data_IF_595095342891
#
_entry.id   IF_595095342891
#
_cell.length_a   1.000
_cell.length_b   1.000
_cell.length_c   1.000
_cell.angle_alpha   90.00
_cell.angle_beta   90.00
_cell.angle_gamma   90.00
#
_symmetry.space_group_name_H-M   'P 1'
#
loop_
_entity.id
_entity.type
_entity.pdbx_description
1 polymer ?
#
# COMPACT_ATOMS: atom_id res chain seq x y z
N UNK A 1 -27.73 -1.32 55.17
CA UNK A 1 -27.75 -2.18 54.36
C UNK A 1 -28.58 -1.82 53.24
N UNK A 2 -28.13 -1.64 52.37
CA UNK A 2 -28.78 -1.37 50.80
C UNK A 2 -27.90 -2.06 49.73
N UNK A 3 -28.65 -3.11 49.21
CA UNK A 3 -27.74 -4.02 48.07
C UNK A 3 -28.33 -3.07 46.81
N UNK A 4 -26.46 -3.07 46.43
CA UNK A 4 -27.00 -2.56 44.68
C UNK A 4 -26.81 -3.66 43.32
N UNK A 5 -27.71 -3.42 43.21
CA UNK A 5 -27.85 -4.84 41.96
C UNK A 5 -27.53 -3.54 40.54
N UNK A 6 -26.91 -4.41 39.46
CA UNK A 6 -26.19 -4.11 38.62
C UNK A 6 -27.15 -4.67 37.90
N UNK A 7 -27.63 -3.89 36.82
CA UNK A 7 -28.06 -4.05 35.52
C UNK A 7 -27.00 -4.17 34.47
N UNK A 8 -26.89 -5.48 34.03
CA UNK A 8 -26.08 -5.24 33.09
C UNK A 8 -27.13 -6.04 31.86
N UNK A 9 -27.78 -5.25 31.33
CA UNK A 9 -28.59 -5.51 30.15
C UNK A 9 -28.43 -4.43 28.88
N UNK A 10 -27.22 -4.84 27.56
CA UNK A 10 -27.29 -4.47 26.36
C UNK A 10 -26.00 -4.98 25.85
N UNK A 11 -26.60 -5.93 25.13
CA UNK A 11 -25.64 -6.84 23.88
C UNK A 11 -25.77 -7.92 23.49
N UNK A 12 -26.79 -7.90 22.94
CA UNK A 12 -27.25 -9.66 21.65
C UNK A 12 -28.05 -9.50 21.15
N UNK A 13 -27.86 -8.64 20.48
CA UNK A 13 -28.76 -9.26 18.86
C UNK A 13 -27.96 -9.00 17.08
N UNK A 14 -27.35 -10.28 17.37
CA UNK A 14 -26.80 -11.04 16.13
C UNK A 14 -27.94 -11.76 16.08
N UNK A 15 -29.04 -11.12 15.19
CA UNK A 15 -29.68 -12.53 14.04
C UNK A 15 -29.15 -13.02 12.91
N UNK A 16 -28.68 -14.68 12.99
CA UNK A 16 -28.70 -14.83 11.56
C UNK A 16 -30.09 -15.32 11.79
N UNK A 17 -30.36 -15.04 10.22
CA UNK A 17 -31.07 -15.56 9.55
C UNK A 17 -30.28 -16.69 8.32
N UNK A 18 -30.60 -17.86 8.64
CA UNK A 18 -30.55 -19.17 8.06
C UNK A 18 -31.69 -19.10 6.96
N UNK A 19 -31.68 -19.18 5.79
CA UNK A 19 -32.59 -19.64 4.84
C UNK A 19 -31.88 -20.89 3.80
N UNK A 20 -31.95 -22.15 4.16
CA UNK A 20 -32.03 -23.06 3.66
C UNK A 20 -32.40 -23.10 1.97
N UNK A 21 -31.93 -22.90 0.96
CA UNK A 21 -32.37 -23.41 -0.36
C UNK A 21 -30.86 -24.12 -1.11
N UNK A 22 -31.28 -25.25 -1.18
CA UNK A 22 -30.75 -26.51 -1.55
C UNK A 22 -30.19 -26.21 -3.60
N UNK A 23 -29.20 -26.14 -3.57
CA UNK A 23 -28.54 -26.05 -5.14
C UNK A 23 -27.34 -25.09 -4.59
N UNK A 24 -25.83 -25.33 -4.62
CA UNK A 24 -24.80 -24.54 -4.59
C UNK A 24 -24.24 -23.75 -3.60
N UNK A 25 -23.76 -24.08 -2.47
CA UNK A 25 -23.09 -23.77 -1.56
C UNK A 25 -22.01 -22.30 -2.20
N UNK A 26 -22.69 -20.92 -2.02
CA UNK A 26 -21.67 -20.23 -2.28
C UNK A 26 -22.18 -19.09 -1.13
N UNK A 27 -22.03 -19.23 -0.03
CA UNK A 27 -21.99 -18.20 1.13
C UNK A 27 -21.29 -17.39 0.73
N UNK A 28 -22.35 -16.60 0.08
CA UNK A 28 -21.80 -14.90 0.32
C UNK A 28 -22.29 -14.25 1.77
N UNK A 29 -21.09 -14.25 2.41
CA UNK A 29 -21.19 -13.52 3.70
C UNK A 29 -21.02 -11.57 3.17
N UNK A 30 -21.93 -11.61 2.94
CA UNK A 30 -22.52 -9.71 2.63
C UNK A 30 -21.77 -9.42 3.92
N UNK A 31 -21.00 -9.25 5.27
CA UNK A 31 -20.76 -8.28 6.28
C UNK A 31 -21.40 -7.08 5.74
N UNK A 32 -22.51 -7.14 6.17
CA UNK A 32 -23.12 -5.63 5.93
C UNK A 32 -22.27 -4.71 6.89
N UNK A 33 -21.61 -4.04 6.45
CA UNK A 33 -20.87 -2.83 7.76
C UNK A 33 -21.85 -1.85 7.90
N UNK A 34 -21.56 -1.98 9.42
CA UNK A 34 -22.67 -1.01 10.66
C UNK A 34 -22.44 0.34 9.97
N UNK A 35 -23.67 1.35 10.32
CA UNK A 35 -23.47 2.22 9.78
C UNK A 35 -22.34 3.50 10.66
N UNK A 36 -22.61 3.00 11.78
CA UNK A 36 -21.42 4.10 12.61
C UNK A 36 -20.05 3.40 12.50
N UNK A 37 -19.64 2.33 11.92
CA UNK A 37 -18.48 1.95 11.42
C UNK A 37 -18.36 2.48 10.21
N UNK A 38 -18.92 2.99 9.44
CA UNK A 38 -18.91 3.72 7.67
C UNK A 38 -18.24 4.94 8.15
N UNK A 39 -19.39 5.61 9.36
CA UNK A 39 -19.14 7.36 9.63
C UNK A 39 -17.22 7.02 9.92
N UNK A 40 -17.39 6.18 11.04
CA UNK A 40 -16.28 6.65 11.51
C UNK A 40 -15.24 6.22 10.71
N UNK A 41 -15.02 5.69 10.11
CA UNK A 41 -13.75 4.98 8.59
C UNK A 41 -13.71 6.07 7.93
N UNK A 42 -15.18 6.76 7.35
CA UNK A 42 -15.19 8.16 6.81
C UNK A 42 -14.27 9.12 7.43
N UNK A 43 -14.62 9.59 9.03
CA UNK A 43 -14.15 10.44 9.46
C UNK A 43 -12.38 10.25 9.74
N UNK A 44 -11.90 9.14 9.74
CA UNK A 44 -10.52 8.81 9.64
C UNK A 44 -9.82 9.03 8.72
N UNK A 45 -10.25 8.62 7.35
CA UNK A 45 -10.05 8.35 6.46
C UNK A 45 -9.62 9.97 5.13
N UNK A 46 -10.75 11.01 5.97
CA UNK A 46 -10.50 12.38 5.72
C UNK A 46 -9.34 12.88 6.36
N UNK A 47 -9.35 12.64 7.83
CA UNK A 47 -8.36 13.43 9.06
C UNK A 47 -6.96 12.86 9.10
N UNK A 48 -6.90 11.11 8.67
CA UNK A 48 -5.46 10.85 8.24
C UNK A 48 -5.18 11.01 6.89
N UNK A 49 -5.44 11.31 5.91
CA UNK A 49 -5.05 11.62 4.08
C UNK A 49 -5.06 13.14 3.93
N UNK A 50 -3.91 13.35 5.07
CA UNK A 50 -3.29 14.77 5.20
C UNK A 50 -1.82 14.61 5.03
N UNK A 51 -0.72 15.15 4.33
CA UNK A 51 0.82 15.21 3.94
C UNK A 51 1.60 15.35 5.44
N UNK A 52 0.76 15.95 6.30
CA UNK A 52 1.36 16.27 8.05
C UNK A 52 1.67 14.77 8.34
N UNK A 53 0.85 13.54 7.81
CA UNK A 53 0.85 12.48 8.39
C UNK A 53 2.49 11.62 8.16
N UNK A 54 2.81 11.82 6.97
CA UNK A 54 3.54 11.23 5.95
C UNK A 54 4.62 12.00 6.09
N UNK A 55 5.55 12.85 6.45
CA UNK A 55 6.18 14.08 6.50
C UNK A 55 7.72 12.61 6.64
N UNK A 56 7.68 11.82 7.88
CA UNK A 56 8.66 10.40 7.88
C UNK A 56 8.15 9.90 7.52
N UNK A 57 7.52 9.26 6.54
CA UNK A 57 7.32 8.21 5.57
C UNK A 57 7.73 7.98 3.93
N UNK A 58 8.22 6.93 3.48
CA UNK A 58 9.41 7.00 2.08
C UNK A 58 8.38 7.50 0.87
N UNK A 59 7.02 7.74 1.19
CA UNK A 59 6.41 8.53 0.45
C UNK A 59 7.23 9.78 -0.36
N UNK A 60 7.69 10.48 0.99
CA UNK A 60 8.18 11.66 0.06
C UNK A 60 9.45 11.86 -0.69
N UNK A 61 9.82 10.90 -1.08
CA UNK A 61 11.30 10.66 -2.19
C UNK A 61 10.63 10.90 -3.01
N UNK A 62 9.63 9.82 -3.79
CA UNK A 62 9.00 10.29 -5.08
C UNK A 62 7.59 11.32 -5.15
N UNK A 63 7.60 12.17 -3.96
CA UNK A 63 6.83 13.37 -4.03
C UNK A 63 7.48 14.39 -4.30
N UNK A 64 8.92 14.14 -3.80
CA UNK A 64 10.13 15.16 -4.16
C UNK A 64 10.31 15.02 -5.37
N UNK A 65 10.48 13.84 -6.15
CA UNK A 65 10.64 13.64 -7.69
C UNK A 65 9.33 14.26 -8.45
N UNK A 66 8.50 13.92 -8.35
CA UNK A 66 6.79 14.27 -8.77
C UNK A 66 6.77 16.11 -9.05
N UNK A 67 7.12 16.45 -7.99
CA UNK A 67 7.72 18.20 -8.13
C UNK A 67 8.55 18.65 -8.80
N UNK A 68 9.62 17.76 -8.72
CA UNK A 68 10.65 18.15 -9.80
C UNK A 68 10.27 17.81 -11.10
N UNK A 69 9.33 16.42 -11.39
CA UNK A 69 8.77 16.24 -12.95
C UNK A 69 7.50 17.56 -13.17
N UNK A 70 6.75 18.20 -12.17
CA UNK A 70 6.01 18.77 -12.53
C UNK A 70 6.26 19.91 -13.34
N UNK A 71 7.99 20.61 -12.60
CA UNK A 71 8.50 21.77 -12.69
C UNK A 71 9.47 21.63 -14.39
N UNK A 72 9.43 20.34 -14.60
CA UNK A 72 10.68 20.21 -16.04
C UNK A 72 11.83 19.66 -15.57
N UNK A 73 11.75 19.67 -14.32
CA UNK A 73 13.50 19.06 -13.59
C UNK A 73 13.81 17.48 -13.52
N UNK A 74 12.73 16.43 -13.50
CA UNK A 74 12.59 15.15 -13.56
C UNK A 74 11.98 14.61 -14.99
N UNK A 75 12.10 13.12 -14.81
CA UNK A 75 11.07 12.27 -16.01
C UNK A 75 10.12 11.61 -15.01
N UNK A 76 8.84 11.54 -15.72
CA UNK A 76 8.36 10.72 -15.56
C UNK A 76 8.80 9.39 -14.77
N UNK A 77 9.92 8.61 -15.18
CA UNK A 77 10.76 7.83 -15.18
C UNK A 77 11.53 7.56 -13.75
N UNK A 78 12.05 9.24 -13.48
CA UNK A 78 12.70 9.22 -11.78
C UNK A 78 11.36 9.08 -11.44
N UNK A 79 10.05 9.13 -11.39
CA UNK A 79 9.00 9.62 -10.27
C UNK A 79 8.70 7.91 -9.92
N UNK A 80 9.00 7.08 -11.02
CA UNK A 80 7.84 5.41 -10.85
C UNK A 80 9.30 4.63 -10.41
N UNK A 81 10.86 5.58 -10.82
CA UNK A 81 11.97 4.40 -10.23
C UNK A 81 12.10 5.13 -8.76
N UNK A 82 11.58 6.37 -8.07
CA UNK A 82 11.53 6.53 -7.01
C UNK A 82 10.04 6.04 -5.91
N UNK A 83 9.53 6.01 -6.37
CA UNK A 83 8.67 5.35 -6.13
C UNK A 83 8.72 3.27 -5.64
N UNK A 84 8.81 3.26 -6.89
CA UNK A 84 9.15 1.75 -6.47
C UNK A 84 10.67 1.23 -5.41
N UNK A 85 11.36 2.02 -5.71
CA UNK A 85 12.73 1.78 -4.55
C UNK A 85 12.51 2.09 -3.02
N UNK A 86 11.49 3.54 -2.75
CA UNK A 86 11.21 3.86 -1.61
C UNK A 86 9.95 2.81 -1.29
N UNK A 87 9.01 2.31 -2.00
CA UNK A 87 8.49 1.22 -1.52
C UNK A 87 8.96 -0.15 -1.56
N UNK A 88 10.11 -0.64 -2.32
CA UNK A 88 10.51 -1.70 -1.58
C UNK A 88 11.51 -1.73 -0.85
N UNK A 89 11.46 -0.55 0.06
CA UNK A 89 12.69 -0.43 1.50
C UNK A 89 11.48 -0.71 2.41
N UNK A 90 10.05 0.03 2.45
CA UNK A 90 9.09 0.22 3.33
C UNK A 90 8.52 -0.95 4.08
N UNK A 91 9.72 -1.28 5.05
CA UNK A 91 9.55 -2.04 5.84
C UNK A 91 10.55 -1.87 7.25
N UNK A 92 10.09 -2.27 8.29
CA UNK A 92 10.96 -1.91 9.69
C UNK A 92 10.22 -0.41 10.01
N UNK A 93 11.27 0.01 11.15
CA UNK A 93 11.14 1.74 11.24
C UNK A 93 11.24 2.56 10.72
N UNK A 94 10.44 3.51 10.52
CA UNK A 94 10.47 4.67 9.67
C UNK A 94 11.25 5.49 9.52
N UNK A 95 12.04 6.20 10.67
CA UNK A 95 13.21 6.85 10.51
C UNK A 95 14.45 5.67 10.06
N UNK A 96 14.53 4.49 9.87
CA UNK A 96 15.49 3.61 9.29
C UNK A 96 15.42 3.60 8.05
N UNK A 97 14.02 3.19 7.12
CA UNK A 97 13.55 3.52 6.10
C UNK A 97 13.38 4.50 5.20
N UNK A 98 13.60 5.43 6.13
CA UNK A 98 13.94 7.51 5.32
C UNK A 98 15.14 7.12 4.98
N UNK A 99 16.14 6.86 6.28
CA UNK A 99 17.63 7.27 6.08
C UNK A 99 18.05 6.54 5.31
N UNK A 100 17.80 4.92 4.67
CA UNK A 100 18.34 4.41 4.11
C UNK A 100 17.95 4.28 2.33
N UNK A 101 16.26 4.86 2.31
CA UNK A 101 15.93 5.47 1.23
C UNK A 101 16.65 6.69 1.02
N UNK A 102 16.89 7.88 1.48
CA UNK A 102 17.98 8.76 1.66
C UNK A 102 19.29 8.38 1.24
N UNK A 103 19.97 7.91 1.94
CA UNK A 103 21.50 7.36 1.13
C UNK A 103 21.53 6.52 -0.23
N UNK A 104 20.56 5.71 -0.51
CA UNK A 104 20.04 5.37 -1.74
C UNK A 104 20.00 6.21 -2.60
N UNK A 105 19.12 7.37 -2.93
CA UNK A 105 19.07 8.52 -3.64
C UNK A 105 20.14 9.29 -3.25
N UNK A 106 21.02 9.67 -2.43
CA UNK A 106 22.23 9.76 -2.22
C UNK A 106 23.52 8.74 -3.77
N UNK A 107 23.64 7.66 -3.40
CA UNK A 107 24.41 7.16 -4.41
C UNK A 107 23.65 7.25 -6.02
N UNK A 108 22.43 7.14 -5.83
CA UNK A 108 21.91 7.88 -7.24
C UNK A 108 22.44 9.60 -7.87
N UNK A 109 23.07 9.74 -7.05
CA UNK A 109 23.21 11.31 -6.93
C UNK A 109 21.97 12.63 -7.29
N UNK A 110 20.48 12.07 -6.89
CA UNK A 110 19.32 12.66 -7.04
C UNK A 110 19.16 12.46 -8.64
N UNK A 111 19.19 11.66 -9.36
CA UNK A 111 19.40 11.00 -10.97
C UNK A 111 18.68 9.77 -11.08
N UNK A 112 17.79 9.10 -10.56
CA UNK A 112 17.48 7.73 -10.47
C UNK A 112 17.03 7.28 -11.84
N UNK A 113 16.96 7.51 -12.67
CA UNK A 113 16.84 7.01 -13.81
C UNK A 113 18.06 7.07 -15.00
N UNK A 114 19.31 8.29 -14.95
CA UNK A 114 20.33 8.49 -15.28
C UNK A 114 21.03 7.49 -14.62
N UNK A 115 21.08 6.65 -13.34
CA UNK A 115 21.75 6.00 -12.37
C UNK A 115 21.56 4.93 -13.50
N UNK A 116 20.10 4.71 -13.06
CA UNK A 116 19.68 3.16 -13.77
C UNK A 116 20.01 2.79 -15.17
N UNK A 117 19.96 3.93 -16.06
CA UNK A 117 20.57 3.84 -17.44
C UNK A 117 22.11 3.71 -17.92
N UNK A 118 22.75 4.49 -16.91
CA UNK A 118 24.21 4.56 -16.98
C UNK A 118 24.42 2.99 -16.90
N UNK A 119 24.10 2.33 -16.16
CA UNK A 119 24.92 0.51 -16.10
C UNK A 119 25.50 0.75 -15.37
N UNK A 120 26.09 1.31 -14.41
CA UNK A 120 27.30 1.18 -13.36
C UNK A 120 26.82 1.46 -11.85
N UNK A 121 26.52 0.52 -11.50
CA UNK A 121 25.79 0.49 -10.50
C UNK A 121 26.74 -0.23 -9.05
N UNK A 122 26.76 0.29 -8.20
CA UNK A 122 27.01 -0.08 -6.59
C UNK A 122 26.72 -1.60 -6.46
N UNK A 123 27.45 -2.55 -6.70
CA UNK A 123 27.64 -4.15 -6.53
C UNK A 123 28.12 -4.50 -5.11
N UNK A 124 27.47 -4.48 -4.39
CA UNK A 124 28.21 -5.18 -2.93
C UNK A 124 27.32 -5.87 -2.02
N UNK A 125 27.89 -6.55 -1.40
CA UNK A 125 27.70 -7.65 -0.90
C UNK A 125 27.27 -7.26 1.07
N UNK A 126 26.95 -5.88 1.05
CA UNK A 126 26.86 -5.28 2.21
C UNK A 126 25.24 -4.66 2.61
N UNK A 127 24.58 -4.63 3.55
CA UNK A 127 23.41 -3.62 3.55
C UNK A 127 23.09 -2.80 3.35
N UNK A 128 21.81 -2.64 1.99
CA UNK A 128 21.53 -0.73 2.08
C UNK A 128 20.17 -0.68 2.70
N UNK A 129 19.52 -1.77 3.31
CA UNK A 129 18.79 -1.69 4.37
C UNK A 129 17.93 -3.58 4.93
N UNK A 130 18.09 -3.63 5.81
CA UNK A 130 18.16 -4.57 6.68
C UNK A 130 18.43 -5.79 5.65
N UNK A 131 18.01 -6.87 5.63
CA UNK A 131 18.42 -7.95 5.00
C UNK A 131 18.80 -7.36 3.42
N UNK A 132 18.41 -6.31 2.88
CA UNK A 132 18.83 -5.81 1.61
C UNK A 132 19.64 -5.67 1.00
N UNK A 133 20.26 -6.10 0.39
CA UNK A 133 22.16 -5.64 0.23
C UNK A 133 22.08 -4.70 -0.99
N UNK A 134 23.06 -4.02 -1.13
CA UNK A 134 23.41 -3.43 -2.66
C UNK A 134 23.31 -3.97 -3.40
N UNK A 135 23.76 -5.41 -3.90
CA UNK A 135 23.93 -6.10 -4.90
C UNK A 135 22.66 -6.75 -5.16
N UNK A 136 21.43 -6.59 -4.53
CA UNK A 136 19.66 -6.98 -5.01
C UNK A 136 19.64 -5.76 -5.23
N UNK A 137 19.96 -4.28 -4.77
CA UNK A 137 19.28 -3.09 -5.72
C UNK A 137 19.99 -3.38 -7.41
N UNK A 138 21.23 -3.17 -7.10
CA UNK A 138 21.96 -3.28 -8.53
C UNK A 138 21.23 -4.31 -9.51
N UNK A 139 20.86 -5.89 -9.23
CA UNK A 139 20.40 -6.64 -9.61
C UNK A 139 18.68 -6.15 -10.40
N UNK A 140 17.97 -4.88 -9.35
CA UNK A 140 16.83 -4.51 -9.94
C UNK A 140 17.11 -3.19 -10.79
N UNK A 141 18.23 -2.43 -10.80
CA UNK A 141 18.26 -1.46 -11.60
C UNK A 141 18.72 -1.82 -12.72
N UNK A 142 19.43 -3.09 -13.29
CA UNK A 142 19.89 -3.83 -14.08
C UNK A 142 18.23 -3.96 -14.89
N UNK A 143 17.43 -4.69 -14.29
CA UNK A 143 16.18 -5.15 -14.93
C UNK A 143 15.42 -3.77 -15.02
N UNK A 144 15.53 -2.76 -14.44
CA UNK A 144 14.80 -1.88 -14.71
C UNK A 144 15.61 -1.03 -16.16
N UNK A 145 16.74 -1.03 -16.53
CA UNK A 145 17.98 -0.43 -17.45
C UNK A 145 16.59 -1.17 -18.78
N UNK A 146 16.55 -2.42 -18.71
CA UNK A 146 16.03 -3.57 -19.72
C UNK A 146 14.88 -2.83 -20.13
N UNK A 147 13.68 -2.76 -19.04
CA UNK A 147 12.56 -2.43 -19.00
C UNK A 147 12.29 -0.66 -20.01
N UNK A 148 13.15 -0.06 -19.34
CA UNK A 148 13.21 1.30 -19.65
C UNK A 148 13.57 1.63 -21.26
N UNK A 149 14.95 0.13 -21.58
CA UNK A 149 15.32 0.32 -23.13
C UNK A 149 14.09 0.17 -24.31
N UNK A 150 12.88 -0.37 -23.75
CA UNK A 150 11.98 -0.83 -24.57
C UNK A 150 10.63 -0.14 -24.43
N UNK A 151 10.43 0.60 -22.88
CA UNK A 151 9.43 1.05 -22.78
C UNK A 151 9.52 2.76 -22.04
N UNK A 152 8.44 3.39 -22.52
CA UNK A 152 8.46 4.96 -21.66
C UNK A 152 8.09 5.13 -20.06
N UNK A 153 7.37 4.33 -19.51
CA UNK A 153 7.09 4.34 -18.53
C UNK A 153 6.60 2.75 -18.07
N UNK A 154 6.70 2.53 -16.81
CA UNK A 154 6.08 1.15 -16.26
C UNK A 154 4.79 0.78 -15.93
N UNK A 155 3.68 1.95 -16.36
CA UNK A 155 2.30 1.88 -15.86
C UNK A 155 1.83 0.63 -16.55
N UNK A 156 1.77 0.16 -17.30
CA UNK A 156 1.54 -0.63 -17.82
C UNK A 156 1.88 -2.61 -17.73
N UNK A 157 2.39 -2.57 -16.41
CA UNK A 157 3.21 -3.97 -15.98
C UNK A 157 2.31 -3.99 -15.25
N UNK A 158 1.87 -5.30 -15.28
CA UNK A 158 1.00 -6.54 -14.13
C UNK A 158 2.02 -6.17 -12.88
N UNK A 159 1.21 -6.89 -11.56
CA UNK A 159 1.39 -6.91 -10.59
C UNK A 159 2.75 -8.24 -10.50
N UNK A 160 2.12 -9.14 -11.54
CA UNK A 160 3.00 -10.32 -11.74
C UNK A 160 4.80 -9.72 -12.44
N UNK A 161 4.14 -8.82 -12.96
CA UNK A 161 5.74 -8.38 -14.29
C UNK A 161 6.39 -7.43 -12.99
N UNK A 162 5.82 -6.97 -12.26
CA UNK A 162 7.03 -6.03 -11.33
C UNK A 162 7.61 -7.38 -10.09
N UNK A 163 6.57 -8.58 -10.05
CA UNK A 163 7.14 -9.60 -8.97
C UNK A 163 8.19 -10.32 -9.95
N UNK A 164 8.18 -10.64 -11.09
CA UNK A 164 9.40 -11.12 -11.39
C UNK A 164 10.24 -10.78 -12.44
N UNK A 165 9.83 -9.44 -13.18
CA UNK A 165 10.53 -8.36 -14.19
C UNK A 165 11.46 -7.97 -13.56
N UNK A 166 10.65 -7.41 -12.46
CA UNK A 166 11.65 -5.83 -11.61
C UNK A 166 12.12 -6.41 -10.20
N UNK A 167 11.81 -7.04 -9.44
CA UNK A 167 12.06 -7.71 -8.03
C UNK A 167 13.07 -8.99 -8.87
N UNK A 168 12.68 -9.92 -9.52
CA UNK A 168 13.61 -11.01 -10.09
C UNK A 168 13.11 -12.08 -8.93
N UNK A 169 11.96 -11.85 -8.68
CA UNK A 169 10.76 -13.08 -7.91
C UNK A 169 10.62 -13.96 -8.42
N UNK A 170 9.85 -15.20 -7.91
CA UNK A 170 9.66 -16.34 -8.54
C UNK A 170 8.09 -15.65 -8.56
N UNK A 171 7.29 -16.66 -9.38
CA UNK A 171 5.62 -16.33 -10.23
C UNK A 171 4.99 -16.72 -8.44
N UNK A 172 4.16 -15.94 -8.09
CA UNK A 172 3.19 -16.43 -6.83
C UNK A 172 1.57 -15.58 -6.77
N UNK A 173 0.96 -15.96 -7.19
CA UNK A 173 -0.66 -15.58 -7.36
C UNK A 173 -1.07 -15.51 -6.32
N UNK A 174 -0.70 -16.14 -4.95
CA UNK A 174 -1.33 -15.82 -3.25
C UNK A 174 -0.46 -14.67 -2.85
N UNK A 175 0.41 -14.31 -3.38
CA UNK A 175 1.21 -13.20 -2.64
C UNK A 175 0.54 -11.73 -2.69
N UNK A 176 0.69 -11.32 -1.42
CA UNK A 176 -0.36 -10.41 -1.37
C UNK A 176 0.58 -8.60 -1.52
N UNK A 177 1.89 -8.93 -2.34
CA UNK A 177 2.10 -7.93 -3.20
C UNK A 177 1.89 -6.42 -2.24
N UNK A 178 2.32 -6.18 -1.21
CA UNK A 178 2.14 -5.19 -0.29
C UNK A 178 3.08 -3.97 -0.86
N UNK A 179 3.88 -4.44 -1.41
CA UNK A 179 5.23 -3.24 -2.33
C UNK A 179 4.40 -2.47 -3.48
N UNK A 180 3.84 -3.58 -4.69
CA UNK A 180 3.44 -3.39 -5.64
C UNK A 180 2.45 -2.22 -5.05
N UNK A 181 1.34 -2.90 -4.55
CA UNK A 181 0.09 -2.18 -4.03
C UNK A 181 0.35 -0.60 -3.66
N UNK A 182 1.36 -0.61 -2.87
CA UNK A 182 1.70 0.65 -2.12
C UNK A 182 2.34 1.48 -3.23
N UNK A 183 2.91 1.73 -4.38
CA UNK A 183 3.84 1.64 -5.18
C UNK A 183 2.45 2.63 -5.89
N UNK A 184 1.80 1.39 -6.31
CA UNK A 184 0.36 1.80 -7.39
C UNK A 184 -0.64 2.59 -6.24
N UNK A 185 -0.69 2.53 -5.64
CA UNK A 185 -1.46 3.71 -4.48
C UNK A 185 -1.05 4.85 -4.82
N UNK A 186 0.22 4.85 -4.77
CA UNK A 186 0.91 6.46 -4.90
C UNK A 186 1.11 7.02 -6.21
N UNK A 187 0.97 6.13 -7.08
CA UNK A 187 1.47 6.47 -8.72
C UNK A 187 0.13 6.69 -9.09
N UNK A 188 -1.13 6.08 -8.36
CA UNK A 188 -2.41 6.18 -9.44
C UNK A 188 -3.23 7.06 -8.92
N UNK A 189 -3.58 7.36 -7.20
CA UNK A 189 -4.71 8.22 -6.85
C UNK A 189 -4.16 9.11 -6.76
N UNK A 190 -5.21 10.08 -7.39
CA UNK A 190 -5.10 11.49 -7.85
C UNK A 190 -6.19 12.20 -6.34
N UNK A 191 -6.07 12.41 -5.50
CA UNK A 191 -6.59 13.09 -4.64
C UNK A 191 -5.48 14.40 -3.99
N UNK A 192 -4.70 14.85 -4.54
CA UNK A 192 -4.02 16.60 -4.50
C UNK A 192 -3.87 16.66 -2.98
N UNK A 193 -3.55 15.69 -1.93
CA UNK A 193 -3.35 15.67 -0.99
C UNK A 193 -1.96 14.84 -0.32
N UNK A 194 -2.07 13.39 -0.68
CA UNK A 194 -1.28 12.45 -0.10
C UNK A 194 -0.43 11.80 -0.88
N UNK A 195 -1.29 10.96 -2.25
CA UNK A 195 -0.93 10.40 -2.85
C UNK A 195 -0.39 11.19 -4.57
N UNK A 196 0.50 11.09 -5.77
CA UNK A 196 0.75 11.27 -6.95
C UNK A 196 0.03 11.59 -7.79
N UNK A 197 -0.32 10.72 -7.98
CA UNK A 197 -1.38 10.56 -9.33
C UNK A 197 -1.11 10.73 -10.50
N UNK A 198 0.33 10.30 -11.15
CA UNK A 198 1.04 10.80 -12.13
C UNK A 198 1.00 9.53 -13.60
N UNK A 199 0.14 8.38 -12.81
CA UNK A 199 -0.25 7.35 -13.84
C UNK A 199 -1.54 7.42 -13.75
N UNK A 200 -1.78 8.58 -15.48
CA UNK A 200 -3.13 9.06 -15.65
C UNK A 200 -3.78 8.05 -16.53
N UNK A 201 -2.95 6.57 -16.68
CA UNK A 201 -4.29 5.69 -17.88
C UNK A 201 -4.76 4.38 -16.83
N UNK A 202 -4.50 4.60 -15.63
CA UNK A 202 -4.65 3.43 -14.52
C UNK A 202 -5.98 3.69 -13.69
N UNK A 203 -6.84 3.23 -13.59
CA UNK A 203 -7.98 3.27 -12.78
C UNK A 203 -7.79 2.74 -10.89
N UNK A 204 -8.01 3.70 -10.15
CA UNK A 204 -7.98 3.81 -9.07
C UNK A 204 -9.03 3.04 -8.39
N UNK A 205 -10.12 2.44 -9.12
CA UNK A 205 -10.95 1.27 -9.13
C UNK A 205 -10.59 0.50 -8.55
N UNK A 206 -9.88 -0.27 -9.47
CA UNK A 206 -8.71 -1.45 -9.69
C UNK A 206 -7.53 -1.42 -8.40
N UNK A 207 -7.21 -0.66 -7.81
CA UNK A 207 -6.29 -1.00 -6.90
C UNK A 207 -7.29 -2.15 -5.66
N UNK A 208 -5.42 -2.15 -5.29
CA UNK A 208 -5.93 -3.27 -3.98
C UNK A 208 -4.89 -2.98 -2.86
N UNK A 209 -5.70 -3.00 -1.78
CA UNK A 209 -4.85 -2.06 -0.76
C UNK A 209 -3.45 -2.57 -0.12
N UNK A 210 -2.57 -1.74 0.65
CA UNK A 210 -1.45 -2.63 0.65
C UNK A 210 -1.68 -3.53 2.00
N UNK A 211 -1.50 -5.07 1.71
CA UNK A 211 -1.54 -5.34 2.93
C UNK A 211 -0.43 -5.78 3.27
N UNK A 212 -0.22 -5.17 4.92
CA UNK A 212 0.70 -5.71 5.87
C UNK A 212 0.34 -6.66 7.07
N UNK A 213 1.63 -7.08 7.91
CA UNK A 213 0.74 -7.29 9.21
C UNK A 213 -0.62 -6.42 10.03
N UNK A 214 0.27 -4.96 10.34
CA UNK A 214 -0.81 -4.20 10.73
C UNK A 214 -2.07 -3.85 10.06
N UNK A 215 -1.87 -3.13 8.89
CA UNK A 215 -3.48 -3.52 7.99
C UNK A 215 -4.05 -4.68 8.22
N UNK A 216 -3.45 -6.04 8.23
CA UNK A 216 -4.57 -6.70 8.32
C UNK A 216 -5.02 -6.77 10.11
N UNK A 217 -3.89 -7.11 10.94
CA UNK A 217 -4.35 -7.10 12.55
C UNK A 217 -5.63 -5.73 12.82
N UNK A 218 -5.77 -4.69 12.07
CA UNK A 218 -6.64 -3.56 12.25
C UNK A 218 -8.03 -4.06 11.36
N UNK A 219 -7.82 -4.48 10.10
CA UNK A 219 -9.07 -4.59 9.52
C UNK A 219 -10.06 -5.87 9.99
N UNK A 220 -9.16 -6.69 11.17
CA UNK A 220 -9.68 -8.10 11.37
C UNK A 220 -9.89 -7.45 12.79
N UNK A 221 -9.45 -6.47 13.47
CA UNK A 221 -9.99 -5.94 14.60
C UNK A 221 -11.43 -5.18 14.49
N UNK A 222 -11.49 -4.79 13.22
CA UNK A 222 -12.86 -3.74 12.53
C UNK A 222 -14.09 -4.86 11.97
N UNK A 223 -13.43 -5.97 12.05
CA UNK A 223 -14.50 -6.89 11.73
C UNK A 223 -14.04 -6.45 9.78
N UNK A 224 -13.34 -6.39 9.00
CA UNK A 224 -13.38 -5.84 7.76
C UNK A 224 -12.88 -7.47 6.87
N UNK A 225 -12.23 -8.55 7.88
CA UNK A 225 -12.18 -10.15 7.41
C UNK A 225 -12.07 -10.31 8.25
N UNK A 226 -12.18 -11.96 8.11
CA UNK A 226 -12.23 -12.68 9.21
C UNK A 226 -11.23 -14.32 8.77
N UNK A 227 -10.54 -13.94 7.56
CA UNK A 227 -9.91 -15.14 7.23
C UNK A 227 -8.31 -14.49 8.00
N UNK A 228 -7.47 -15.71 8.04
CA UNK A 228 -6.37 -16.18 8.65
C UNK A 228 -5.23 -15.77 7.95
N UNK A 229 -5.26 -16.10 6.66
CA UNK A 229 -4.39 -16.04 5.90
C UNK A 229 -4.05 -14.23 5.14
N UNK A 230 -2.64 -13.90 5.45
CA UNK A 230 -2.34 -12.74 5.25
C UNK A 230 -1.91 -12.58 3.40
N UNK A 231 -3.12 -13.11 2.37
CA UNK A 231 -2.72 -13.38 1.27
C UNK A 231 -3.68 -12.48 0.25
N UNK A 232 -3.04 -12.63 -0.96
CA UNK A 232 -3.77 -11.76 -1.93
C UNK A 232 -5.70 -11.38 -2.18
N UNK A 233 -5.96 -12.71 -1.66
CA UNK A 233 -7.62 -12.68 -1.25
C UNK A 233 -7.75 -11.79 -0.20
N UNK A 234 -7.32 -11.84 0.97
CA UNK A 234 -7.54 -11.02 2.15
C UNK A 234 -7.15 -9.57 1.72
N UNK A 235 -6.11 -9.19 0.84
CA UNK A 235 -5.93 -8.07 0.65
C UNK A 235 -7.85 -7.42 -0.37
N UNK A 236 -7.93 -8.21 -1.02
CA UNK A 236 -8.89 -7.84 -2.13
C UNK A 236 -10.26 -7.99 -1.17
N UNK A 237 -10.41 -9.26 -0.22
CA UNK A 237 -11.68 -8.71 0.63
C UNK A 237 -11.61 -7.11 1.66
N UNK A 238 -10.86 -6.85 2.07
CA UNK A 238 -10.78 -5.98 2.88
C UNK A 238 -11.11 -4.64 1.85
N UNK A 239 -10.38 -4.67 0.41
CA UNK A 239 -10.35 -3.79 -0.31
C UNK A 239 -12.28 -3.47 -1.05
N UNK A 240 -12.23 -4.56 -1.01
CA UNK A 240 -13.98 -4.94 -1.49
C UNK A 240 -14.88 -3.96 -0.04
N UNK A 241 -14.69 -4.84 0.88
CA UNK A 241 -15.37 -4.04 1.92
C UNK A 241 -15.43 -2.44 2.34
N UNK A 242 -13.87 -2.15 1.85
CA UNK A 242 -14.09 -0.70 1.31
C UNK A 242 -14.67 -0.01 0.12
N UNK A 243 -14.72 -0.89 -0.97
CA UNK A 243 -15.68 -0.40 -1.75
C UNK A 243 -17.22 -0.20 -1.63
N UNK A 244 -17.63 -0.91 -0.37
CA UNK A 244 -19.12 -0.43 0.09
C UNK A 244 -18.86 1.45 0.13
N UNK A 245 -17.85 1.62 0.80
CA UNK A 245 -17.59 3.58 1.30
C UNK A 245 -17.53 4.15 0.17
N UNK A 246 -16.68 3.33 -0.40
CA UNK A 246 -15.83 4.27 -1.66
C UNK A 246 -15.83 3.51 -3.11
N UNK A 247 -16.78 2.96 -3.96
CA UNK A 247 -16.44 2.69 -4.85
C UNK A 247 -15.80 3.05 -5.89
N UNK A 248 -15.42 4.30 -5.97
CA UNK A 248 -14.29 4.60 -6.84
C UNK A 248 -12.86 5.34 -6.35
N UNK A 249 -12.94 4.77 -5.27
CA UNK A 249 -11.30 5.16 -4.64
C UNK A 249 -11.47 4.11 -3.58
N UNK A 250 -11.65 2.89 -3.34
CA UNK A 250 -11.41 2.01 -2.52
C UNK A 250 -10.03 1.84 -1.40
N UNK A 251 -9.34 2.14 -1.73
CA UNK A 251 -7.59 2.62 -1.64
C UNK A 251 -7.63 3.66 -0.54
N UNK A 252 -8.55 4.81 -0.74
CA UNK A 252 -9.14 5.50 0.24
C UNK A 252 -9.02 4.99 1.73
N UNK A 253 -9.83 3.73 2.06
CA UNK A 253 -9.68 3.17 3.49
C UNK A 253 -8.14 3.22 3.83
N UNK A 254 -7.28 2.90 3.13
CA UNK A 254 -5.88 2.61 3.89
C UNK A 254 -5.44 3.69 4.76
N UNK A 255 -6.29 4.87 4.26
CA UNK A 255 -5.88 5.57 5.65
C UNK A 255 -6.38 5.79 6.99
N UNK A 256 -8.18 5.23 6.39
CA UNK A 256 -9.16 4.71 7.93
C UNK A 256 -8.50 4.13 8.37
N UNK A 257 -7.59 2.87 8.07
CA UNK A 257 -6.73 1.82 8.62
C UNK A 257 -5.72 2.44 9.61
N UNK A 258 -4.88 3.31 8.62
CA UNK A 258 -3.71 4.13 9.71
C UNK A 258 -4.08 5.02 10.36
N UNK A 259 -5.09 5.42 10.38
CA UNK A 259 -6.09 6.32 11.71
C UNK A 259 -6.42 5.52 12.78
N UNK A 260 -7.00 4.34 12.68
CA UNK A 260 -7.39 3.52 13.66
C UNK A 260 -6.08 3.21 14.57
N UNK A 261 -4.53 2.73 13.34
CA UNK A 261 -3.41 1.98 14.23
C UNK A 261 -2.95 3.33 14.73
N UNK A 262 -3.11 4.44 14.75
CA UNK A 262 -2.47 5.81 15.49
C UNK A 262 -3.35 6.16 16.51
N UNK A 263 -4.74 5.88 16.74
CA UNK A 263 -5.67 6.30 17.50
C UNK A 263 -5.56 4.71 18.89
N UNK A 264 -5.24 3.92 18.16
CA UNK A 264 -5.82 2.94 19.21
C UNK A 264 -4.98 1.63 19.17
N UNK A 265 -3.60 1.78 18.85
CA UNK A 265 -2.11 1.38 18.83
C UNK A 265 -1.45 2.03 19.29
N UNK A 266 -1.05 2.14 20.91
CA UNK A 266 0.18 2.90 21.78
C UNK A 266 1.27 2.15 21.38
N UNK A 267 2.27 2.41 20.73
CA UNK A 267 3.57 2.51 20.64
C UNK A 267 4.28 2.63 21.53
#
# INVERSE_FOLDING_TARGET
MGKYSKNRESDKTFYCFWQLHWGQNFIIFASYMDAGLKETLIGWAEEYNDPKYFQEDPIIFPTCFARRYEAGEASLADVEIAALLSSHLAWGRRAMIVRDCDRMFEEMCWKPYDYVMNGEYRDENVSLHRTIKWSEFAGICNRLRGLYSEKASLEGLTDMDFRCLVYGQKEDRKAPNKKISMMRRWLVRDDGKVDLGVWRSSDKKKLILPLDVHVYDQASALGLTFRKQKDIVTAQEITDAFREIWPDDPCKGDFALFGYGVTHCNH
#
